data_IF_083273362169
#
_entry.id   IF_083273362169
#
_cell.length_a   1.000
_cell.length_b   1.000
_cell.length_c   1.000
_cell.angle_alpha   90.00
_cell.angle_beta   90.00
_cell.angle_gamma   90.00
#
_symmetry.space_group_name_H-M   'P 1'
#
loop_
_entity.id
_entity.type
_entity.pdbx_description
1 polymer ?
#
# COMPACT_ATOMS: atom_id res chain seq x y z
N UNK A 1 4.09 -15.50 -3.39
CA UNK A 1 3.75 -15.12 -1.92
C UNK A 1 2.17 -15.16 -2.37
N UNK A 2 1.04 -15.66 -1.40
CA UNK A 2 -0.13 -15.85 -1.31
C UNK A 2 -1.03 -14.46 -1.18
N UNK A 3 -2.00 -14.11 -1.42
CA UNK A 3 -2.68 -13.12 -1.34
C UNK A 3 -2.93 -12.55 -0.50
N UNK A 4 -3.18 -13.83 0.39
CA UNK A 4 -4.22 -13.24 2.03
C UNK A 4 -2.70 -12.85 2.48
N UNK A 5 -1.62 -12.89 2.94
CA UNK A 5 -1.03 -12.62 3.28
C UNK A 5 -0.22 -11.33 3.22
N UNK A 6 -0.46 -10.25 1.62
CA UNK A 6 -0.02 -9.27 1.58
C UNK A 6 -0.48 -8.10 1.75
N UNK A 7 0.03 -7.28 2.25
CA UNK A 7 -0.28 -5.66 2.54
C UNK A 7 -1.46 -4.99 1.18
N UNK A 8 -1.14 -5.30 0.55
CA UNK A 8 -2.17 -5.23 -0.77
C UNK A 8 -3.37 -5.82 -0.79
N UNK A 9 -3.52 -6.89 -0.15
CA UNK A 9 -4.62 -7.70 0.17
C UNK A 9 -5.30 -6.75 1.45
N UNK A 10 -4.59 -6.68 2.42
CA UNK A 10 -5.30 -5.86 3.77
C UNK A 10 -5.91 -4.25 3.30
N UNK A 11 -5.04 -3.73 2.57
CA UNK A 11 -5.05 -2.48 1.56
C UNK A 11 -6.91 -2.69 0.69
N UNK A 12 -6.94 -3.43 -0.13
CA UNK A 12 -8.27 -4.09 -0.69
C UNK A 12 -9.55 -3.38 -0.09
N UNK A 13 -9.46 -3.43 1.27
CA UNK A 13 -10.70 -3.68 2.68
C UNK A 13 -11.46 -2.13 2.44
N UNK A 14 -10.85 -0.62 1.75
CA UNK A 14 -11.32 0.24 1.51
C UNK A 14 -10.90 1.03 0.13
N UNK A 15 -11.68 0.08 -0.95
CA UNK A 15 -11.02 0.71 -2.33
C UNK A 15 -11.14 2.61 -2.49
N UNK A 16 -10.39 3.23 -2.59
CA UNK A 16 -9.97 4.92 -2.63
C UNK A 16 -9.29 4.97 -1.13
N UNK A 17 -8.76 4.46 -0.05
CA UNK A 17 -8.08 4.89 1.01
C UNK A 17 -6.42 4.60 1.06
N UNK A 18 -5.70 5.83 0.80
CA UNK A 18 -4.56 5.90 0.68
C UNK A 18 -3.99 5.27 2.31
N UNK A 19 -2.98 4.41 2.22
CA UNK A 19 -3.19 3.69 3.24
C UNK A 19 -1.37 4.06 3.44
N UNK A 20 -0.67 4.46 4.96
CA UNK A 20 0.21 4.95 5.04
C UNK A 20 0.40 3.95 6.35
N UNK A 21 1.39 3.59 6.43
CA UNK A 21 2.18 3.29 7.93
C UNK A 21 3.24 3.62 8.05
N UNK A 22 3.97 4.15 8.91
CA UNK A 22 4.89 4.72 9.01
C UNK A 22 6.22 3.65 10.04
N UNK A 23 5.55 2.91 10.24
CA UNK A 23 6.52 1.16 11.26
C UNK A 23 5.23 0.07 11.50
N UNK A 24 5.21 -0.65 11.13
CA UNK A 24 4.32 -1.98 11.29
C UNK A 24 4.53 -2.78 12.19
N UNK A 25 5.55 -2.48 12.54
CA UNK A 25 5.96 -3.19 13.81
C UNK A 25 5.08 -2.37 15.01
N UNK A 26 4.69 -1.48 15.38
CA UNK A 26 3.65 -0.26 16.22
C UNK A 26 1.89 -0.40 15.59
N UNK A 27 1.59 -1.27 14.36
CA UNK A 27 0.50 -1.39 14.12
C UNK A 27 -0.19 -2.50 14.40
N UNK A 28 -0.45 -2.64 15.63
CA UNK A 28 -1.72 -4.08 16.43
C UNK A 28 -2.49 -4.54 15.41
N UNK A 29 -2.58 -3.95 13.95
CA UNK A 29 -3.53 -5.11 12.77
C UNK A 29 -2.68 -5.78 12.29
N UNK A 30 -1.62 -5.21 11.62
CA UNK A 30 -0.56 -6.31 10.97
C UNK A 30 0.67 -6.69 11.55
N UNK A 31 1.47 -5.65 12.51
CA UNK A 31 2.37 -6.06 13.81
C UNK A 31 3.19 -7.73 13.75
N UNK A 32 2.06 -8.84 13.40
CA UNK A 32 2.34 -10.20 13.79
C UNK A 32 1.73 -10.70 12.08
N UNK A 33 1.92 -9.92 11.35
CA UNK A 33 2.03 -10.42 9.79
C UNK A 33 3.04 -11.10 9.42
N UNK A 34 3.03 -12.12 9.01
CA UNK A 34 4.52 -12.80 8.54
C UNK A 34 5.42 -11.76 7.53
N UNK A 35 4.88 -10.82 6.93
CA UNK A 35 5.66 -10.24 6.36
C UNK A 35 6.13 -9.00 7.09
N UNK A 36 5.74 -8.73 7.99
CA UNK A 36 6.21 -7.91 9.03
C UNK A 36 7.76 -8.56 10.34
N UNK A 37 7.05 -9.53 10.08
CA UNK A 37 7.70 -10.69 11.30
C UNK A 37 9.12 -11.03 10.56
N UNK A 38 9.15 -12.46 9.45
CA UNK A 38 9.36 -12.95 9.05
C UNK A 38 9.95 -13.08 7.69
N UNK A 39 9.49 -12.79 6.53
CA UNK A 39 9.46 -12.78 5.22
C UNK A 39 10.11 -11.94 4.38
N UNK A 40 10.07 -10.22 4.80
CA UNK A 40 10.00 -9.36 4.41
C UNK A 40 10.42 -8.23 4.82
N UNK A 41 10.45 -8.17 6.37
CA UNK A 41 10.79 -7.21 7.33
C UNK A 41 9.90 -5.40 6.92
N UNK A 42 8.76 -5.63 6.34
CA UNK A 42 8.23 -4.42 6.06
C UNK A 42 8.26 -4.19 6.73
N UNK A 43 8.74 -2.46 7.58
CA UNK A 43 8.63 -1.72 8.50
C UNK A 43 7.98 -0.37 8.00
N UNK A 44 8.19 0.38 6.77
CA UNK A 44 7.36 0.70 6.32
C UNK A 44 6.29 0.39 4.75
N UNK A 45 5.32 1.15 5.12
CA UNK A 45 4.41 0.82 3.99
C UNK A 45 3.45 2.14 3.73
N UNK A 46 3.70 2.40 2.33
CA UNK A 46 2.50 3.58 1.55
C UNK A 46 1.84 2.87 0.33
N UNK A 47 0.15 2.77 0.48
CA UNK A 47 0.04 2.37 -1.11
C UNK A 47 -1.87 2.83 -0.75
N UNK A 48 -1.70 2.39 -2.36
CA UNK A 48 -3.24 3.14 -2.83
C UNK A 48 -4.00 2.30 -4.06
N UNK A 49 -4.80 2.07 -4.04
CA UNK A 49 -5.64 1.31 -5.21
C UNK A 49 -5.41 1.71 -6.28
N UNK A 50 -5.44 0.94 -7.51
CA UNK A 50 -5.88 1.03 -9.00
C UNK A 50 -7.06 0.60 -9.16
N UNK A 51 -7.81 1.22 -9.16
CA UNK A 51 -9.33 0.87 -9.55
C UNK A 51 -9.85 1.68 -10.94
N UNK A 52 -10.24 0.94 -11.71
CA UNK A 52 -10.60 1.29 -13.24
C UNK A 52 -12.18 2.76 -12.81
N UNK A 53 -12.07 3.14 -13.76
CA UNK A 53 -13.69 4.22 -13.76
C UNK A 53 -14.58 3.37 -13.74
N UNK A 54 -14.87 2.29 -13.86
CA UNK A 54 -16.15 1.39 -13.43
C UNK A 54 -15.81 0.34 -12.19
N UNK A 55 -15.69 1.04 -11.21
CA UNK A 55 -14.67 0.55 -10.13
C UNK A 55 -14.05 -0.86 -9.67
N UNK A 56 -13.98 -1.58 -11.13
CA UNK A 56 -13.17 -2.68 -10.53
C UNK A 56 -11.51 -2.43 -10.08
N UNK A 57 -11.16 -3.11 -8.77
CA UNK A 57 -10.06 -3.53 -8.35
C UNK A 57 -9.26 -3.72 -9.14
N UNK A 58 -7.59 -2.93 -10.01
CA UNK A 58 -7.13 -3.87 -10.50
C UNK A 58 -5.71 -4.49 -9.77
N UNK A 59 -5.38 -3.97 -8.47
CA UNK A 59 -4.22 -3.93 -7.50
C UNK A 59 -4.35 -2.63 -6.84
N UNK A 60 -2.92 -2.77 -6.46
CA UNK A 60 -2.74 -1.49 -5.60
C UNK A 60 -0.64 -1.45 -6.28
N UNK A 61 -0.82 0.18 -5.86
CA UNK A 61 0.43 1.18 -6.60
C UNK A 61 0.91 1.19 -4.65
N UNK A 62 2.11 0.61 -4.66
CA UNK A 62 2.80 0.93 -3.45
C UNK A 62 4.77 0.75 -3.12
N UNK A 63 4.43 1.88 -2.12
CA UNK A 63 6.02 1.98 -1.67
C UNK A 63 6.33 1.23 -0.63
N UNK A 64 7.15 0.44 -0.34
CA UNK A 64 7.44 0.08 1.01
C UNK A 64 9.49 -0.06 1.58
N UNK A 65 9.37 -0.16 2.53
CA UNK A 65 10.64 -0.21 2.97
C UNK A 65 10.92 -1.06 4.44
N UNK A 66 12.31 -1.18 4.98
CA UNK A 66 12.73 -2.01 5.93
C UNK A 66 13.12 -1.32 7.42
N UNK A 67 12.70 -0.17 7.60
CA UNK A 67 12.91 1.02 8.02
C UNK A 67 11.62 1.96 8.13
N UNK A 68 11.44 2.32 9.02
CA UNK A 68 10.09 3.69 9.59
C UNK A 68 10.60 5.06 8.75
N UNK A 69 9.71 5.08 7.61
CA UNK A 69 9.61 6.41 7.34
C UNK A 69 8.79 7.50 7.48
N UNK A 70 8.31 8.77 7.24
CA UNK A 70 7.43 9.42 7.17
C UNK A 70 7.40 10.05 6.02
N UNK A 71 6.32 10.07 5.27
CA UNK A 71 6.17 10.84 3.81
C UNK A 71 6.12 12.24 4.16
N UNK A 72 7.08 13.22 3.05
CA UNK A 72 6.08 14.70 3.20
C UNK A 72 4.61 14.43 2.53
N UNK A 73 4.16 15.84 2.76
CA UNK A 73 3.15 15.96 1.91
C UNK A 73 3.18 16.10 0.68
N UNK A 74 3.99 16.63 -0.24
CA UNK A 74 4.42 16.81 -1.83
C UNK A 74 4.53 14.91 -2.01
N UNK A 75 5.22 13.97 -1.34
CA UNK A 75 5.91 12.68 -0.96
C UNK A 75 3.83 12.19 -1.19
N UNK A 76 2.97 12.41 -0.63
CA UNK A 76 1.82 11.60 -0.41
C UNK A 76 1.00 11.94 -1.01
N UNK A 77 1.20 13.24 -1.78
CA UNK A 77 -0.05 13.33 -2.96
C UNK A 77 0.49 13.26 -4.24
N UNK A 78 1.67 12.95 -4.61
CA UNK A 78 2.43 12.48 -5.53
C UNK A 78 2.25 11.23 -5.88
N UNK A 79 2.55 9.98 -4.84
CA UNK A 79 1.43 8.87 -4.41
C UNK A 79 0.01 8.77 -4.78
N UNK A 80 -0.75 9.65 -4.53
CA UNK A 80 -2.22 9.58 -4.41
C UNK A 80 -2.55 9.90 -6.02
N UNK A 81 -1.55 10.55 -6.69
CA UNK A 81 -2.01 11.03 -8.34
C UNK A 81 -1.27 10.07 -9.19
N UNK A 82 -0.05 8.99 -8.84
CA UNK A 82 0.47 8.30 -9.37
C UNK A 82 -0.56 7.33 -10.30
N UNK A 83 -1.43 6.50 -9.69
CA UNK A 83 -2.19 5.97 -9.88
C UNK A 83 -3.19 6.40 -11.40
N UNK A 84 -3.38 7.90 -11.38
CA UNK A 84 -4.34 7.82 -12.39
C UNK A 84 -4.07 7.97 -13.61
N UNK A 85 -2.30 8.36 -13.83
CA UNK A 85 -1.66 8.22 -14.76
C UNK A 85 -1.39 6.78 -15.42
N UNK A 86 -0.86 5.90 -14.49
CA UNK A 86 -0.89 4.59 -14.48
C UNK A 86 -2.18 3.92 -15.41
N UNK A 87 -2.97 4.07 -14.81
CA UNK A 87 -4.65 3.94 -15.45
C UNK A 87 -4.82 4.05 -17.00
N UNK A 88 -4.65 5.13 -17.20
CA UNK A 88 -4.04 5.74 -18.75
C UNK A 88 -3.53 4.72 -19.58
N UNK A 89 -2.06 4.35 -19.29
CA UNK A 89 -1.70 3.11 -19.82
C UNK A 89 -1.76 2.05 -20.12
N UNK A 90 -2.69 1.67 -19.13
CA UNK A 90 -3.05 0.31 -19.18
C UNK A 90 -4.19 0.01 -19.78
N UNK A 91 -5.20 0.77 -19.97
CA UNK A 91 -7.00 0.54 -20.15
C UNK A 91 -7.10 1.65 -21.46
#
# INVERSE_FOLDING_TARGET
MPRTITFCAYAIVKPNEFLLNNDSRKDKRIADNSMVTDLSNIIFYAGIHLVTPNGYALGALCVMDNKPLKLSDIQKDTLKALPTKLLVYLI
#
